data_IF_877032008502
#
_entry.id   IF_877032008502
#
_cell.length_a   1.000
_cell.length_b   1.000
_cell.length_c   1.000
_cell.angle_alpha   90.00
_cell.angle_beta   90.00
_cell.angle_gamma   90.00
#
_symmetry.space_group_name_H-M   'P 1'
#
loop_
_entity.id
_entity.type
_entity.pdbx_description
1 polymer ?
#
# COMPACT_ATOMS: atom_id res chain seq x y z
N UNK A 1 -34.70 -40.26 -13.78
CA UNK A 1 -33.81 -38.43 -14.52
C UNK A 1 -34.05 -37.55 -13.64
N UNK A 2 -32.97 -37.12 -12.85
CA UNK A 2 -32.67 -36.20 -12.09
C UNK A 2 -31.80 -35.88 -11.20
N UNK A 3 -30.60 -36.46 -11.76
CA UNK A 3 -28.67 -36.16 -11.04
C UNK A 3 -28.64 -34.72 -11.38
N UNK A 4 -29.86 -34.27 -9.41
CA UNK A 4 -29.01 -33.17 -9.31
C UNK A 4 -27.82 -32.98 -8.57
N UNK A 5 -26.76 -33.27 -9.67
CA UNK A 5 -25.61 -32.87 -8.54
C UNK A 5 -25.44 -31.76 -8.77
N UNK A 6 -25.23 -31.94 -7.29
CA UNK A 6 -25.29 -30.09 -6.61
C UNK A 6 -23.52 -29.94 -5.86
N UNK A 7 -22.91 -29.82 -7.12
CA UNK A 7 -21.08 -30.14 -7.23
C UNK A 7 -21.06 -28.66 -5.87
N UNK A 8 -20.58 -28.88 -4.87
CA UNK A 8 -20.15 -27.70 -3.72
C UNK A 8 -19.06 -26.95 -4.88
N UNK A 9 -19.40 -25.93 -4.73
CA UNK A 9 -17.96 -25.27 -5.93
C UNK A 9 -17.31 -24.71 -5.30
N UNK A 10 -16.09 -25.80 -5.39
CA UNK A 10 -14.35 -24.94 -4.96
C UNK A 10 -14.37 -23.96 -4.22
N UNK A 11 -13.65 -23.54 -3.26
CA UNK A 11 -12.86 -22.50 -3.12
C UNK A 11 -12.75 -21.31 -3.91
N UNK A 12 -11.99 -21.77 -4.90
CA UNK A 12 -11.35 -21.04 -6.31
C UNK A 12 -11.86 -22.10 -7.24
N UNK A 13 -12.12 -21.47 -8.53
CA UNK A 13 -12.97 -22.00 -9.32
C UNK A 13 -13.01 -21.43 -10.43
N UNK A 14 -13.12 -22.06 -11.74
CA UNK A 14 -13.02 -21.60 -13.01
C UNK A 14 -15.08 -21.24 -13.31
N UNK A 15 -15.49 -20.28 -13.94
CA UNK A 15 -16.82 -20.13 -13.80
C UNK A 15 -17.01 -21.03 -15.51
N UNK A 16 -16.55 -21.06 -16.19
CA UNK A 16 -16.68 -21.71 -17.25
C UNK A 16 -17.24 -22.87 -17.55
N UNK A 17 -16.84 -23.76 -16.45
CA UNK A 17 -16.56 -25.53 -15.89
C UNK A 17 -16.90 -25.48 -14.93
N UNK A 18 -17.00 -24.68 -13.97
CA UNK A 18 -16.87 -24.94 -12.11
C UNK A 18 -16.02 -25.99 -11.73
N UNK A 19 -14.84 -26.01 -12.39
CA UNK A 19 -13.61 -26.87 -12.10
C UNK A 19 -13.08 -26.00 -11.10
N UNK A 20 -12.75 -27.03 -10.26
CA UNK A 20 -11.52 -26.31 -9.15
C UNK A 20 -10.35 -25.53 -9.84
N UNK A 21 -10.05 -24.64 -9.15
CA UNK A 21 -8.09 -24.01 -9.76
C UNK A 21 -7.82 -24.09 -8.20
N UNK A 22 -6.74 -24.40 -8.22
CA UNK A 22 -4.93 -23.95 -7.42
C UNK A 22 -5.12 -22.76 -6.82
N UNK A 23 -4.77 -22.55 -5.58
CA UNK A 23 -5.16 -21.17 -5.81
C UNK A 23 -3.88 -20.24 -6.14
N UNK A 24 -2.46 -20.97 -6.17
CA UNK A 24 -1.64 -20.28 -6.71
C UNK A 24 -1.11 -20.27 -8.39
N UNK A 25 -2.28 -20.92 -9.05
CA UNK A 25 -2.26 -21.23 -10.14
C UNK A 25 -3.40 -19.50 -10.52
N UNK A 26 -4.28 -19.25 -9.50
CA UNK A 26 -4.89 -18.43 -9.39
C UNK A 26 -4.67 -17.07 -9.80
N UNK A 27 -3.55 -17.12 -8.84
CA UNK A 27 -2.58 -15.95 -8.39
C UNK A 27 -2.08 -15.54 -9.43
N UNK A 28 -1.71 -16.18 -10.26
CA UNK A 28 -0.29 -15.69 -11.26
C UNK A 28 -1.19 -15.38 -11.90
N UNK A 29 -2.73 -16.12 -12.35
CA UNK A 29 -3.34 -15.54 -13.58
C UNK A 29 -3.88 -14.20 -13.58
N UNK A 30 -4.43 -13.80 -12.18
CA UNK A 30 -4.83 -12.96 -11.73
C UNK A 30 -3.88 -11.42 -11.74
N UNK A 31 -2.60 -12.32 -11.11
CA UNK A 31 -1.54 -11.46 -11.63
C UNK A 31 -1.74 -10.70 -13.10
N UNK A 32 -1.23 -11.41 -13.68
CA UNK A 32 -1.01 -11.54 -15.32
C UNK A 32 -2.51 -10.23 -15.97
N UNK A 33 -3.41 -10.82 -15.30
CA UNK A 33 -4.81 -9.58 -15.35
C UNK A 33 -4.38 -8.23 -14.72
N UNK A 34 -3.89 -8.27 -13.48
CA UNK A 34 -4.09 -7.38 -12.82
C UNK A 34 -2.89 -6.00 -13.25
N UNK A 35 -1.48 -6.69 -13.94
CA UNK A 35 -0.36 -5.65 -14.65
C UNK A 35 -1.08 -5.00 -16.01
N UNK A 36 -1.85 -5.79 -16.62
CA UNK A 36 -2.47 -5.56 -18.18
C UNK A 36 -3.39 -4.24 -17.60
N UNK A 37 -4.40 -5.01 -16.48
CA UNK A 37 -5.08 -3.49 -15.88
C UNK A 37 -4.88 -1.84 -15.72
N UNK A 38 -3.38 -2.56 -14.95
CA UNK A 38 -2.86 -1.16 -14.26
C UNK A 38 -2.17 -0.07 -15.55
N UNK A 39 -1.58 -1.01 -16.75
CA UNK A 39 -1.37 -0.61 -17.55
C UNK A 39 -2.22 0.17 -18.50
N UNK A 40 -3.59 -0.01 -18.28
CA UNK A 40 -4.72 0.81 -18.81
C UNK A 40 -5.30 1.90 -17.80
N UNK A 41 -5.09 1.60 -17.15
CA UNK A 41 -5.17 2.65 -15.80
C UNK A 41 -3.91 3.79 -16.35
N UNK A 42 -3.08 3.45 -16.09
CA UNK A 42 -1.90 4.16 -16.06
C UNK A 42 -2.03 4.92 -17.49
N UNK A 43 -3.01 4.57 -18.84
CA UNK A 43 -2.78 5.12 -20.16
C UNK A 43 -3.50 6.85 -19.77
N UNK A 44 -3.94 6.92 -18.91
CA UNK A 44 -4.67 8.12 -18.50
C UNK A 44 -4.44 8.76 -17.29
N UNK A 45 -3.99 9.61 -17.37
CA UNK A 45 -3.08 10.88 -16.33
C UNK A 45 -3.87 11.06 -15.26
N UNK A 46 -3.11 10.80 -14.01
CA UNK A 46 -4.33 10.82 -12.71
C UNK A 46 -5.23 9.94 -12.22
N UNK A 47 -5.52 8.76 -13.15
CA UNK A 47 -6.37 7.84 -12.88
C UNK A 47 -5.59 6.50 -11.65
N UNK A 48 -6.16 5.99 -11.06
CA UNK A 48 -6.20 5.25 -10.00
C UNK A 48 -7.04 4.39 -9.95
N UNK A 49 -7.22 3.21 -9.06
CA UNK A 49 -8.26 2.35 -8.82
C UNK A 49 -7.95 1.85 -7.23
N UNK A 50 -9.16 0.81 -7.12
CA UNK A 50 -9.03 0.58 -5.53
C UNK A 50 -9.13 -0.51 -5.38
N UNK A 51 -8.92 -1.49 -4.45
CA UNK A 51 -8.62 -2.89 -4.41
C UNK A 51 -9.63 -3.71 -4.80
N UNK A 52 -10.69 -3.39 -4.30
CA UNK A 52 -12.08 -3.74 -4.83
C UNK A 52 -12.35 -3.66 -6.00
N UNK A 53 -12.00 -2.85 -6.97
CA UNK A 53 -12.14 -2.50 -8.26
C UNK A 53 -11.35 -4.01 -8.69
N UNK A 54 -10.24 -3.78 -8.74
CA UNK A 54 -9.25 -4.30 -9.29
C UNK A 54 -9.36 -5.92 -9.32
N UNK A 55 -10.07 -6.05 -7.61
CA UNK A 55 -10.24 -7.32 -7.39
C UNK A 55 -11.34 -8.28 -7.90
N UNK A 56 -12.19 -7.57 -8.68
CA UNK A 56 -13.34 -7.51 -9.28
C UNK A 56 -13.39 -7.80 -10.64
N UNK A 57 -12.32 -6.83 -11.44
CA UNK A 57 -11.84 -6.99 -12.54
C UNK A 57 -10.78 -8.35 -13.27
N UNK A 58 -9.95 -8.65 -12.34
CA UNK A 58 -8.87 -9.41 -12.61
C UNK A 58 -9.93 -11.01 -12.50
N UNK A 59 -10.71 -11.07 -11.27
CA UNK A 59 -11.44 -12.17 -11.42
C UNK A 59 -12.44 -12.39 -12.69
N UNK A 60 -13.38 -11.42 -13.15
CA UNK A 60 -14.31 -11.30 -14.01
C UNK A 60 -13.06 -11.69 -15.41
N UNK A 61 -12.18 -11.06 -15.95
CA UNK A 61 -11.03 -10.84 -17.01
C UNK A 61 -10.90 -12.37 -16.99
N UNK A 62 -10.46 -13.45 -15.97
CA UNK A 62 -9.45 -14.51 -16.24
C UNK A 62 -11.01 -15.79 -16.10
N UNK A 63 -12.14 -14.94 -15.76
CA UNK A 63 -12.87 -16.23 -15.32
C UNK A 63 -12.63 -16.94 -14.39
N UNK A 64 -11.51 -16.54 -13.46
CA UNK A 64 -11.43 -17.47 -12.11
C UNK A 64 -11.90 -16.71 -10.94
N UNK A 65 -12.85 -17.42 -10.23
CA UNK A 65 -13.76 -16.40 -9.27
C UNK A 65 -13.28 -17.65 -7.61
N UNK A 66 -13.22 -16.93 -6.80
CA UNK A 66 -12.50 -17.06 -5.10
C UNK A 66 -13.65 -16.77 -4.20
N UNK A 67 -13.96 -17.31 -3.04
CA UNK A 67 -15.05 -16.95 -1.76
C UNK A 67 -13.99 -16.26 -0.92
N UNK A 68 -12.90 -16.43 -1.10
CA UNK A 68 -11.76 -16.09 -0.54
C UNK A 68 -11.71 -14.46 -0.16
N UNK A 69 -11.74 -14.09 1.07
CA UNK A 69 -11.79 -12.30 0.85
C UNK A 69 -10.72 -11.75 0.42
N UNK A 70 -11.04 -10.48 -0.09
CA UNK A 70 -10.04 -9.69 -1.20
C UNK A 70 -8.96 -9.46 -0.41
N UNK A 71 -8.52 -9.27 1.01
CA UNK A 71 -7.71 -8.87 1.86
C UNK A 71 -6.32 -10.22 1.69
N UNK A 72 -6.87 -11.27 1.60
CA UNK A 72 -6.46 -12.50 1.90
C UNK A 72 -4.92 -12.79 0.67
N UNK A 73 -5.80 -12.01 -0.65
CA UNK A 73 -5.06 -12.54 -1.65
C UNK A 73 -4.72 -10.91 -2.91
N UNK A 74 -5.20 -10.26 -2.33
CA UNK A 74 -4.88 -8.79 -3.36
C UNK A 74 -3.11 -8.31 -3.01
N UNK A 75 -2.88 -8.93 -1.81
CA UNK A 75 -1.79 -8.03 -1.95
C UNK A 75 -0.15 -9.30 -2.20
N UNK A 76 -0.88 -10.64 -2.65
CA UNK A 76 0.12 -11.51 -3.16
C UNK A 76 0.06 -11.16 -5.04
N UNK A 77 -0.96 -11.00 -5.05
CA UNK A 77 -1.42 -10.42 -6.94
C UNK A 77 -0.78 -9.24 -7.16
N UNK A 78 -0.76 -8.50 -5.84
CA UNK A 78 -0.07 -6.79 -6.40
C UNK A 78 1.56 -6.96 -6.07
N UNK A 79 2.16 -7.98 -5.13
CA UNK A 79 3.42 -8.34 -5.25
C UNK A 79 4.22 -9.08 -6.20
N UNK A 80 3.37 -9.74 -7.05
CA UNK A 80 3.40 -10.73 -8.07
C UNK A 80 3.81 -9.64 -9.20
N UNK A 81 3.22 -8.53 -9.15
CA UNK A 81 2.99 -7.15 -10.33
C UNK A 81 4.36 -6.27 -9.58
N UNK A 82 4.49 -6.11 -8.72
CA UNK A 82 5.38 -5.55 -8.10
C UNK A 82 6.83 -5.85 -8.93
N UNK A 83 7.41 -7.18 -8.32
CA UNK A 83 7.93 -7.75 -8.79
C UNK A 83 8.72 -7.77 -10.51
N UNK A 84 7.43 -8.02 -11.21
CA UNK A 84 8.14 -7.99 -12.49
C UNK A 84 7.64 -6.68 -13.28
N UNK A 85 7.45 -5.75 -12.24
CA UNK A 85 7.79 -4.60 -12.86
C UNK A 85 9.34 -3.97 -12.20
N UNK A 86 9.57 -4.69 -11.27
CA UNK A 86 11.44 -4.55 -11.07
C UNK A 86 12.09 -5.66 -11.84
N UNK A 87 11.86 -6.38 -11.97
CA UNK A 87 12.59 -7.26 -13.20
C UNK A 87 12.77 -6.55 -14.54
N UNK A 88 11.69 -5.46 -15.18
CA UNK A 88 11.92 -5.11 -16.19
C UNK A 88 12.37 -3.85 -15.71
N UNK A 89 12.50 -2.96 -14.78
CA UNK A 89 12.65 -2.09 -14.59
C UNK A 89 12.14 -1.33 -14.75
N UNK A 90 10.64 -1.44 -14.97
CA UNK A 90 9.48 -0.60 -15.20
C UNK A 90 8.77 0.49 -13.92
N UNK A 91 8.60 1.47 -13.97
CA UNK A 91 7.77 2.00 -12.64
C UNK A 91 6.67 1.08 -12.04
N UNK A 92 6.36 1.28 -10.64
CA UNK A 92 5.72 0.63 -9.71
C UNK A 92 4.38 0.28 -10.38
N UNK A 93 3.62 -0.40 -10.96
CA UNK A 93 2.38 -0.19 -11.51
C UNK A 93 1.36 -0.41 -10.53
N UNK A 94 1.58 -0.91 -8.83
CA UNK A 94 1.05 -1.13 -7.92
C UNK A 94 0.99 -0.15 -7.06
N UNK A 95 1.46 0.89 -7.45
CA UNK A 95 1.41 2.50 -7.13
C UNK A 95 -0.02 3.12 -7.49
N UNK A 96 -1.12 2.64 -8.89
CA UNK A 96 -2.11 2.97 -9.00
C UNK A 96 -3.12 2.47 -8.04
N UNK A 97 -2.73 1.35 -7.51
CA UNK A 97 -4.12 0.50 -6.75
C UNK A 97 -4.08 0.94 -5.20
N UNK A 98 -4.86 1.56 -4.75
CA UNK A 98 -5.10 1.84 -3.26
C UNK A 98 -6.11 1.47 -2.64
N UNK A 99 -6.55 1.93 -1.07
CA UNK A 99 -7.21 1.48 -0.16
C UNK A 99 -8.71 2.58 -0.93
N UNK A 100 -9.72 2.28 -0.50
CA UNK A 100 -10.67 3.34 -0.57
C UNK A 100 -10.53 4.64 0.08
N UNK A 101 -9.51 4.70 0.54
CA UNK A 101 -9.17 6.11 1.26
C UNK A 101 -8.16 7.25 0.58
N UNK A 102 -7.65 6.56 -0.54
CA UNK A 102 -6.35 6.98 -1.21
C UNK A 102 -5.14 6.36 -1.16
N UNK A 103 -4.91 6.37 0.42
CA UNK A 103 -3.83 5.56 0.93
C UNK A 103 -3.09 4.31 0.52
N UNK A 104 -1.84 3.93 0.44
CA UNK A 104 -1.50 2.75 0.02
C UNK A 104 -1.69 1.78 1.50
N UNK A 105 -1.79 0.53 0.88
CA UNK A 105 -2.20 -0.79 1.88
C UNK A 105 -1.03 -0.67 2.39
N UNK A 106 -0.47 -1.42 3.57
CA UNK A 106 0.81 -1.81 4.36
C UNK A 106 1.90 -2.46 3.73
N UNK A 107 1.04 -3.29 2.81
CA UNK A 107 1.86 -4.24 1.72
C UNK A 107 2.36 -3.41 0.78
N UNK A 108 2.37 -2.54 0.13
CA UNK A 108 2.78 -1.50 -0.46
C UNK A 108 4.12 -1.42 -0.27
N UNK A 109 4.50 -1.04 0.61
CA UNK A 109 6.35 -1.18 1.07
C UNK A 109 7.22 -2.49 0.69
N UNK A 110 6.34 -3.59 1.34
CA UNK A 110 7.08 -4.40 1.21
C UNK A 110 6.99 -4.79 -0.54
N UNK A 111 6.07 -4.50 -1.23
CA UNK A 111 6.28 -4.82 -2.85
C UNK A 111 7.56 -4.03 -3.40
N UNK A 112 7.61 -2.86 -2.77
CA UNK A 112 8.55 -1.67 -3.20
C UNK A 112 10.07 -2.47 -2.80
N UNK A 113 10.47 -3.12 -1.54
CA UNK A 113 11.20 -3.76 -1.41
C UNK A 113 12.15 -5.05 -2.16
N UNK A 114 10.78 -5.49 -2.04
CA UNK A 114 10.70 -6.80 -3.41
C UNK A 114 11.64 -6.51 -4.80
N UNK A 115 11.11 -5.25 -4.94
CA UNK A 115 11.10 -5.10 -6.43
C UNK A 115 12.12 -4.08 -6.86
N UNK A 116 13.06 -3.45 -5.78
CA UNK A 116 13.29 -2.28 -6.00
C UNK A 116 15.23 -2.63 -4.82
N UNK A 117 15.22 -3.58 -3.86
CA UNK A 117 15.68 -4.23 -2.39
C UNK A 117 16.13 -3.05 -1.96
N UNK A 118 16.17 -3.22 -0.86
CA UNK A 118 16.48 -2.12 0.44
C UNK A 118 15.50 -2.03 1.34
N UNK A 119 15.17 -1.07 2.05
CA UNK A 119 14.54 -0.77 2.79
C UNK A 119 12.88 -0.27 2.33
N UNK A 120 12.15 -0.77 2.98
CA UNK A 120 11.07 0.20 2.80
C UNK A 120 10.53 1.78 2.74
N UNK A 121 9.92 2.94 1.93
CA UNK A 121 9.42 3.78 2.30
C UNK A 121 9.58 4.27 3.26
N UNK A 122 10.02 5.23 4.10
CA UNK A 122 9.63 5.56 4.80
C UNK A 122 8.46 6.90 5.23
N UNK A 123 7.31 6.76 3.93
CA UNK A 123 6.41 7.69 3.30
C UNK A 123 6.41 6.85 2.24
N UNK A 124 5.11 5.78 2.07
CA UNK A 124 4.29 4.26 1.27
C UNK A 124 3.97 5.73 0.32
N UNK A 125 2.74 6.80 0.54
CA UNK A 125 2.15 7.06 -0.15
C UNK A 125 2.79 8.26 -0.70
N UNK A 126 4.00 9.06 0.09
CA UNK A 126 4.72 10.04 -0.98
C UNK A 126 5.54 9.10 -2.08
N UNK A 127 6.18 8.51 -1.51
CA UNK A 127 6.94 7.03 -2.43
C UNK A 127 6.19 6.83 -3.59
N UNK A 128 4.52 6.61 -3.68
CA UNK A 128 3.44 5.67 -4.59
C UNK A 128 2.63 7.30 -5.15
N UNK A 129 3.17 8.24 -5.14
CA UNK A 129 2.51 9.33 -5.52
C UNK A 129 3.75 9.45 -6.63
N UNK A 130 5.46 9.65 -6.38
CA UNK A 130 6.70 9.68 -7.59
C UNK A 130 6.20 8.48 -8.45
N UNK A 131 5.81 7.24 -8.06
CA UNK A 131 5.95 6.53 -8.95
C UNK A 131 4.50 6.13 -9.92
N UNK A 132 3.33 6.46 -9.40
CA UNK A 132 1.95 7.24 -9.98
C UNK A 132 2.66 7.96 -11.31
N UNK A 133 3.02 9.24 -10.96
CA UNK A 133 3.49 10.30 -11.85
C UNK A 133 4.74 9.17 -12.85
N UNK A 134 5.90 8.65 -12.76
CA UNK A 134 6.47 7.67 -13.60
C UNK A 134 5.60 6.85 -14.21
N UNK A 135 4.78 6.34 -13.57
CA UNK A 135 3.98 5.32 -14.60
C UNK A 135 3.16 5.75 -15.67
N UNK A 136 2.03 7.53 -15.34
CA UNK A 136 1.95 8.29 -16.29
C UNK A 136 2.97 8.76 -17.24
N UNK A 137 3.87 9.39 -16.88
CA UNK A 137 4.73 9.45 -17.87
C UNK A 137 5.36 8.36 -19.05
N UNK A 138 5.18 7.58 -18.68
CA UNK A 138 5.45 6.11 -19.60
C UNK A 138 4.61 5.26 -20.33
N UNK A 139 3.11 5.32 -19.88
CA UNK A 139 2.16 4.85 -19.94
C UNK A 139 0.35 6.05 -20.80
N UNK A 140 1.39 7.07 -20.35
CA UNK A 140 -0.16 7.77 -20.41
C UNK A 140 -0.12 8.83 -21.69
N UNK A 141 -1.71 8.73 -22.52
CA UNK A 141 -1.71 9.11 -23.15
C UNK A 141 -1.86 11.16 -24.01
N UNK A 142 -2.57 10.68 -22.48
CA UNK A 142 -2.99 12.86 -22.35
C UNK A 142 -2.34 13.29 -21.54
N UNK A 143 -0.64 12.92 -21.63
CA UNK A 143 0.17 13.84 -20.67
C UNK A 143 -0.08 14.96 -20.90
N UNK A 144 -0.33 16.14 -19.78
CA UNK A 144 -0.04 17.38 -19.99
C UNK A 144 1.52 17.89 -20.14
N UNK A 145 1.85 19.06 -20.81
CA UNK A 145 2.78 19.38 -21.51
C UNK A 145 3.67 19.65 -20.58
N UNK A 146 3.80 20.34 -19.47
CA UNK A 146 4.67 20.00 -18.19
C UNK A 146 5.18 19.02 -17.49
N UNK A 147 5.21 17.87 -18.36
CA UNK A 147 5.20 16.71 -17.34
C UNK A 147 4.62 16.26 -16.53
N UNK A 148 3.57 16.73 -15.80
CA UNK A 148 2.77 16.65 -14.89
C UNK A 148 3.40 16.82 -13.36
N UNK A 149 3.02 16.16 -12.55
CA UNK A 149 3.42 16.62 -11.10
C UNK A 149 2.98 15.59 -9.88
N UNK A 150 3.62 15.01 -9.53
CA UNK A 150 2.99 14.01 -7.77
C UNK A 150 1.95 14.66 -7.43
N UNK A 151 1.58 13.61 -7.42
CA UNK A 151 -0.14 13.37 -6.35
C UNK A 151 -0.37 12.49 -5.34
N UNK A 152 -0.32 13.19 -4.24
CA UNK A 152 -0.59 12.23 -2.90
C UNK A 152 -2.60 12.31 -2.71
N UNK A 153 -2.37 10.58 -2.94
CA UNK A 153 -3.88 10.75 -3.23
C UNK A 153 -5.09 10.36 -1.74
N UNK A 154 -4.30 9.90 -0.67
CA UNK A 154 -4.70 9.66 0.41
C UNK A 154 -5.06 10.59 1.28
N UNK A 155 -6.05 10.68 2.41
CA UNK A 155 -5.64 11.25 3.64
C UNK A 155 -4.67 11.10 4.75
N UNK A 156 -3.37 10.63 4.04
CA UNK A 156 -2.30 11.12 5.37
C UNK A 156 -2.24 11.64 6.28
N UNK A 157 -3.13 11.10 7.21
CA UNK A 157 -3.38 12.31 8.62
C UNK A 157 -1.82 12.14 8.91
N UNK A 158 -0.40 12.76 8.26
CA UNK A 158 0.72 13.02 9.17
C UNK A 158 0.26 13.83 9.63
N UNK A 159 0.59 12.65 10.91
CA UNK A 159 1.04 13.17 12.53
C UNK A 159 2.07 14.06 12.58
N UNK A 160 1.77 14.97 12.41
CA UNK A 160 2.80 16.45 12.73
C UNK A 160 3.51 15.78 13.54
N UNK A 161 5.15 16.02 13.42
CA UNK A 161 6.35 15.55 14.63
C UNK A 161 5.29 16.38 15.83
N UNK A 162 5.24 15.16 16.57
CA UNK A 162 4.58 15.97 18.13
C UNK A 162 5.49 16.46 18.58
N UNK A 163 5.50 18.10 18.98
CA UNK A 163 5.87 18.45 19.65
C UNK A 163 7.22 18.30 20.42
N UNK A 164 8.25 18.27 21.05
CA UNK A 164 9.35 17.74 21.85
C UNK A 164 7.84 18.34 23.38
N UNK A 165 7.82 17.15 24.24
CA UNK A 165 6.86 17.44 25.79
C UNK A 165 8.06 18.47 25.84
N UNK A 166 8.03 19.85 26.41
CA UNK A 166 8.73 20.57 27.53
C UNK A 166 9.75 19.74 28.64
N UNK A 167 10.90 19.93 28.82
CA UNK A 167 11.53 19.30 29.76
C UNK A 167 11.04 19.96 31.08
N UNK A 168 10.90 18.89 32.30
CA UNK A 168 10.15 19.40 33.25
C UNK A 168 11.48 20.64 33.95
N UNK A 169 10.62 21.77 34.61
CA UNK A 169 11.79 22.36 34.82
C UNK A 169 12.59 22.16 36.02
N UNK A 170 13.78 22.08 36.04
CA UNK A 170 14.77 21.74 36.80
C UNK A 170 14.30 22.63 38.33
N UNK A 171 14.83 21.23 38.93
CA UNK A 171 14.50 21.52 40.58
C UNK A 171 15.82 22.60 41.34
N UNK A 172 15.88 24.06 41.82
CA UNK A 172 17.13 24.24 42.27
C UNK A 172 17.99 23.62 42.98
N UNK A 173 18.77 23.94 42.65
CA UNK A 173 19.98 23.08 43.94
C UNK A 173 20.52 24.17 44.98
N UNK A 174 20.69 23.96 45.77
CA UNK A 174 21.68 24.60 47.17
C UNK A 174 23.09 24.72 46.84
N UNK A 175 23.53 25.81 46.40
CA UNK A 175 24.61 25.97 46.20
C UNK A 175 25.55 26.17 47.60
N UNK A 176 25.52 25.54 48.25
CA UNK A 176 26.19 25.13 49.93
C UNK A 176 26.35 23.83 50.08
N UNK A 177 24.96 22.74 50.17
CA UNK A 177 25.31 21.59 49.92
C UNK A 177 25.16 20.85 48.77
N UNK A 178 24.50 21.16 47.96
CA UNK A 178 24.18 20.61 46.60
C UNK A 178 22.95 19.71 46.15
N UNK A 179 22.43 19.74 47.47
CA UNK A 179 20.89 19.28 47.79
C UNK A 179 20.11 19.87 46.75
N UNK A 180 18.82 18.58 46.19
CA UNK A 180 18.01 19.67 45.53
C UNK A 180 17.13 20.18 46.96
N UNK A 181 17.24 21.59 46.25
CA UNK A 181 15.89 22.71 47.57
C UNK A 181 14.70 22.48 47.12
N UNK A 182 13.52 22.04 48.18
CA UNK A 182 12.01 22.08 48.00
C UNK A 182 11.78 23.38 47.07
N UNK A 183 9.99 23.64 46.85
CA UNK A 183 9.62 24.73 46.55
C UNK A 183 9.43 26.02 47.14
N UNK A 184 9.89 26.13 48.57
CA UNK A 184 10.26 26.75 49.05
C UNK A 184 11.76 27.81 48.72
N UNK A 185 12.52 27.21 48.02
CA UNK A 185 13.59 27.79 47.67
C UNK A 185 14.91 28.12 49.05
N UNK A 186 14.07 27.01 50.02
CA UNK A 186 15.24 27.15 51.38
C UNK A 186 15.85 26.24 51.58
N UNK A 187 16.90 25.22 52.23
CA UNK A 187 17.58 24.35 52.23
C UNK A 187 17.13 23.85 53.99
N UNK A 188 16.19 22.84 53.98
CA UNK A 188 15.97 22.19 55.13
C UNK A 188 17.59 21.70 55.98
N UNK A 189 18.33 21.98 55.43
CA UNK A 189 19.65 21.22 56.03
C UNK A 189 20.78 22.39 56.06
N UNK A 190 20.44 23.77 55.53
CA UNK A 190 21.74 24.21 55.98
C UNK A 190 21.00 26.19 55.85
N UNK A 191 19.56 25.91 56.67
CA UNK A 191 18.78 26.94 57.16
C UNK A 191 18.98 27.00 58.80
#
# INVERSE_FOLDING_TARGET
MRDDEHMATPGTYRVSDNRAVEFDDALYEWAKSARLLLIEVASTYNSHITYGVLAEQVQAETGIRTRSLITHWIGSVLGLVAEVCGTKGEPLLTSLCTQKSGAMGMGYGIGVTYARGGNPPDNPDAHAAAERLACYREFASDMPSDGGAERILGITRVKAPRAPKPAPPQRPICPRCFLQTPASGRCDQCD
#
